data_IF_009854902362
#
_entry.id   IF_009854902362
#
_cell.length_a   1.000
_cell.length_b   1.000
_cell.length_c   1.000
_cell.angle_alpha   90.00
_cell.angle_beta   90.00
_cell.angle_gamma   90.00
#
_symmetry.space_group_name_H-M   'P 1'
#
loop_
_entity.id
_entity.type
_entity.pdbx_description
1 polymer ?
#
# COMPACT_ATOMS: atom_id res chain seq x y z
N UNK A 1 0.62 -15.68 -1.22
CA UNK A 1 0.73 -16.91 -2.33
C UNK A 1 -0.42 -16.78 -3.75
N UNK A 2 1.07 -16.94 -4.56
CA UNK A 2 0.55 -16.37 -5.83
C UNK A 2 -0.56 -18.18 -6.34
N UNK A 3 -1.72 -17.72 -6.27
CA UNK A 3 -2.45 -19.48 -6.75
C UNK A 3 -1.95 -19.73 -7.78
N UNK A 4 -0.95 -20.87 -8.48
CA UNK A 4 -1.08 -21.31 -9.94
C UNK A 4 -1.40 -22.60 -9.84
N UNK A 5 -2.82 -22.31 -10.67
CA UNK A 5 -3.87 -23.25 -11.17
C UNK A 5 -3.00 -24.10 -12.65
N UNK A 6 -2.98 -24.96 -12.27
CA UNK A 6 -2.61 -25.72 -13.68
C UNK A 6 -3.62 -26.14 -14.69
N UNK A 7 -5.08 -25.79 -14.23
CA UNK A 7 -6.05 -25.65 -15.23
C UNK A 7 -6.36 -24.87 -15.79
N UNK A 8 -6.10 -24.86 -17.25
CA UNK A 8 -6.75 -23.66 -18.38
C UNK A 8 -7.83 -22.31 -18.37
N UNK A 9 -8.70 -23.04 -17.80
CA UNK A 9 -10.02 -22.78 -17.50
C UNK A 9 -9.81 -21.04 -16.63
N UNK A 10 -8.96 -21.40 -15.70
CA UNK A 10 -8.55 -20.27 -14.53
C UNK A 10 -7.53 -19.41 -15.08
N UNK A 11 -7.02 -19.27 -16.42
CA UNK A 11 -6.03 -18.57 -16.44
C UNK A 11 -6.51 -17.35 -16.47
N UNK A 12 -7.74 -17.07 -17.45
CA UNK A 12 -8.06 -15.43 -17.83
C UNK A 12 -8.27 -15.05 -15.75
N UNK A 13 -8.89 -15.26 -15.40
CA UNK A 13 -8.90 -15.46 -14.02
C UNK A 13 -8.21 -14.60 -12.89
N UNK A 14 -7.57 -15.87 -12.99
CA UNK A 14 -5.76 -15.51 -12.62
C UNK A 14 -4.81 -14.20 -13.08
N UNK A 15 -4.81 -14.01 -14.50
CA UNK A 15 -4.34 -13.04 -15.06
C UNK A 15 -5.09 -11.74 -14.88
N UNK A 16 -6.34 -11.54 -14.83
CA UNK A 16 -7.21 -10.45 -14.30
C UNK A 16 -6.62 -10.37 -12.84
N UNK A 17 -6.79 -11.32 -11.53
CA UNK A 17 -5.92 -10.57 -10.23
C UNK A 17 -4.82 -10.21 -10.29
N UNK A 18 -3.62 -10.98 -11.19
CA UNK A 18 -2.01 -10.58 -10.89
C UNK A 18 -2.45 -9.15 -11.65
N UNK A 19 -2.53 -8.65 -12.73
CA UNK A 19 -2.99 -7.38 -13.47
C UNK A 19 -3.76 -6.31 -12.07
N UNK A 20 -4.79 -6.98 -11.38
CA UNK A 20 -5.28 -6.08 -10.82
C UNK A 20 -4.53 -5.98 -9.04
N UNK A 21 -3.63 -6.55 -8.94
CA UNK A 21 -2.70 -6.69 -8.00
C UNK A 21 -1.86 -5.85 -8.04
N UNK A 22 -0.60 -5.93 -8.78
CA UNK A 22 -0.14 -4.64 -9.69
C UNK A 22 -0.47 -4.08 -9.72
N UNK A 23 -1.53 -3.36 -10.24
CA UNK A 23 -2.19 -2.32 -10.30
C UNK A 23 -2.26 -1.22 -8.79
N UNK A 24 -3.16 -2.12 -8.15
CA UNK A 24 -3.35 -1.50 -6.91
C UNK A 24 -1.69 -1.35 -5.47
N UNK A 25 -0.82 -1.64 -5.98
CA UNK A 25 0.50 -1.60 -5.21
C UNK A 25 0.81 -0.27 -6.03
N UNK A 26 0.75 -0.23 -7.63
CA UNK A 26 1.05 1.33 -7.85
C UNK A 26 0.25 2.30 -7.79
N UNK A 27 -0.93 2.27 -7.61
CA UNK A 27 -1.63 3.35 -7.34
C UNK A 27 -1.83 3.74 -5.77
N UNK A 28 -1.22 2.87 -4.53
CA UNK A 28 -1.19 2.97 -3.55
C UNK A 28 0.68 3.73 -3.51
N UNK A 29 1.38 3.66 -4.44
CA UNK A 29 2.73 3.70 -4.68
C UNK A 29 2.18 5.65 -4.73
N UNK A 30 1.93 5.79 -5.89
CA UNK A 30 1.24 6.81 -6.03
C UNK A 30 0.88 8.32 -4.97
N UNK A 31 -0.12 7.26 -4.47
CA UNK A 31 -1.08 7.96 -3.14
C UNK A 31 -0.03 8.26 -2.48
N UNK A 32 0.99 7.30 -1.98
CA UNK A 32 2.22 7.43 -0.84
C UNK A 32 3.03 8.86 -1.50
N UNK A 33 3.26 8.71 -2.65
CA UNK A 33 4.28 9.63 -3.25
C UNK A 33 3.52 11.33 -2.98
N UNK A 34 2.42 11.57 -3.14
CA UNK A 34 1.11 12.98 -3.01
C UNK A 34 1.09 12.77 -1.46
N UNK A 35 1.38 12.33 -0.92
CA UNK A 35 1.56 12.28 0.82
C UNK A 35 2.65 12.75 1.32
N UNK A 36 3.67 12.26 0.76
CA UNK A 36 5.18 13.04 1.18
C UNK A 36 5.68 14.07 0.61
N UNK A 37 4.92 14.38 -0.10
CA UNK A 37 5.04 15.90 -0.86
C UNK A 37 4.32 17.03 -0.35
N UNK A 38 3.23 16.45 0.53
CA UNK A 38 2.52 17.37 1.50
C UNK A 38 3.17 17.40 2.50
N UNK A 39 3.43 16.32 3.29
CA UNK A 39 3.88 15.79 4.57
C UNK A 39 5.28 17.11 4.96
N UNK A 40 5.73 17.12 3.96
CA UNK A 40 7.34 18.37 4.67
C UNK A 40 6.25 19.70 4.84
N UNK A 41 5.94 20.50 4.16
CA UNK A 41 4.62 21.59 4.77
C UNK A 41 4.30 21.76 6.02
N UNK A 42 3.30 20.16 6.24
CA UNK A 42 2.60 19.38 7.51
C UNK A 42 4.02 19.99 8.39
N UNK A 43 4.84 19.15 8.18
CA UNK A 43 5.81 19.41 9.32
C UNK A 43 6.53 20.62 9.55
N UNK A 44 6.71 21.65 8.89
CA UNK A 44 6.92 22.88 9.03
C UNK A 44 5.57 23.97 10.23
N UNK A 45 4.61 23.68 8.98
CA UNK A 45 3.87 24.64 9.80
C UNK A 45 2.97 23.13 10.98
N UNK A 46 2.54 22.36 11.06
CA UNK A 46 2.49 21.84 12.06
C UNK A 46 3.72 21.52 13.32
N UNK A 47 4.58 20.86 13.64
CA UNK A 47 5.78 20.69 14.29
C UNK A 47 6.10 21.84 14.89
N UNK A 48 6.46 23.15 13.93
CA UNK A 48 7.22 24.51 14.57
C UNK A 48 5.60 25.34 15.15
N UNK A 49 4.80 24.78 14.94
CA UNK A 49 3.20 25.75 15.76
C UNK A 49 2.98 25.16 16.74
N UNK A 50 1.95 26.19 17.24
CA UNK A 50 1.16 25.52 18.42
C UNK A 50 0.31 24.47 18.23
N UNK A 51 0.68 23.14 18.67
CA UNK A 51 -0.38 22.24 18.48
C UNK A 51 -1.66 21.90 19.11
N UNK A 52 -2.65 21.73 18.41
CA UNK A 52 -4.10 22.18 18.26
C UNK A 52 -4.66 20.76 18.66
N UNK A 53 -5.94 20.52 19.28
CA UNK A 53 -6.09 19.34 19.59
C UNK A 53 -6.46 18.62 18.49
N UNK A 54 -7.33 19.71 17.48
CA UNK A 54 -8.13 19.31 16.08
C UNK A 54 -6.87 19.28 15.48
N UNK A 55 -5.68 19.17 15.26
CA UNK A 55 -4.69 19.18 14.38
C UNK A 55 -3.71 17.33 14.77
N UNK A 56 -4.24 17.12 16.06
CA UNK A 56 -3.97 15.84 16.80
C UNK A 56 -5.22 14.95 16.22
N UNK A 57 -5.98 15.00 16.09
CA UNK A 57 -6.97 14.50 15.57
C UNK A 57 -6.97 13.84 13.77
N UNK A 58 -6.73 15.45 13.23
CA UNK A 58 -6.96 15.24 11.99
C UNK A 58 -5.30 14.51 11.53
N UNK A 59 -4.17 14.91 12.17
CA UNK A 59 -2.86 13.32 11.85
C UNK A 59 -3.13 12.27 12.10
N UNK A 60 -4.02 12.00 13.49
CA UNK A 60 -4.68 10.50 14.16
C UNK A 60 -5.34 9.51 12.73
N UNK A 61 -5.93 10.17 11.53
CA UNK A 61 -6.96 9.99 11.05
C UNK A 61 -6.28 9.73 9.73
N UNK A 62 -5.59 10.97 9.34
CA UNK A 62 -4.57 10.63 7.90
C UNK A 62 -3.44 9.61 8.20
N UNK A 63 -3.15 9.48 9.27
CA UNK A 63 -1.96 8.28 9.58
C UNK A 63 -2.31 6.69 9.56
N UNK A 64 -3.35 6.65 10.55
CA UNK A 64 -4.29 5.40 10.56
C UNK A 64 -5.08 4.76 9.34
N UNK A 65 -5.28 5.76 8.59
CA UNK A 65 -5.75 5.54 6.97
C UNK A 65 -4.60 4.79 6.54
N UNK A 66 -3.63 5.29 6.22
CA UNK A 66 -2.47 4.89 5.53
C UNK A 66 -1.44 3.66 6.02
N UNK A 67 -1.50 3.68 7.56
CA UNK A 67 -0.67 2.77 8.22
C UNK A 67 -1.63 0.79 7.86
N UNK A 68 -3.71 1.49 7.93
CA UNK A 68 -4.34 0.24 7.54
C UNK A 68 -4.13 0.04 6.28
N UNK A 69 -4.08 0.85 4.98
CA UNK A 69 -3.57 0.23 3.70
C UNK A 69 -2.31 -0.27 3.64
N UNK A 70 -1.17 0.38 4.31
CA UNK A 70 0.76 -0.07 4.06
C UNK A 70 0.40 -1.41 4.33
N UNK A 71 -0.42 -2.11 5.69
CA UNK A 71 -0.31 -3.20 6.31
C UNK A 71 -1.68 -4.51 5.36
N UNK A 72 -2.28 -3.74 4.81
CA UNK A 72 -3.15 -4.56 4.03
C UNK A 72 -2.72 -5.10 2.63
N UNK A 73 -2.14 -3.98 1.66
CA UNK A 73 -1.60 -4.31 0.64
C UNK A 73 -0.39 -5.51 0.85
N UNK A 74 0.29 -5.63 1.98
CA UNK A 74 0.91 -7.16 1.85
C UNK A 74 0.84 -8.24 2.26
N UNK A 75 -0.60 -8.22 2.98
CA UNK A 75 -1.71 -9.43 3.54
C UNK A 75 -2.34 -9.89 2.57
N UNK A 76 -2.73 -9.08 1.66
CA UNK A 76 -4.02 -9.77 0.27
C UNK A 76 -3.19 -9.63 -1.11
N UNK A 77 -1.84 -8.64 -1.41
CA UNK A 77 -0.95 -8.68 -2.31
C UNK A 77 -0.01 -9.70 -2.06
N UNK A 78 0.41 -10.82 -2.99
CA UNK A 78 1.61 -11.54 -2.22
C UNK A 78 2.50 -10.90 -3.59
N UNK A 79 3.22 -9.91 -2.83
CA UNK A 79 4.01 -9.15 -4.04
C UNK A 79 5.60 -9.64 -4.04
N UNK A 80 5.68 -10.58 -3.36
CA UNK A 80 7.06 -11.45 -2.46
C UNK A 80 6.76 -12.99 -3.34
N UNK A 81 7.13 -13.36 -4.39
CA UNK A 81 7.56 -14.33 -4.81
C UNK A 81 8.99 -14.86 -3.94
N UNK A 82 8.61 -15.03 -3.09
CA UNK A 82 9.87 -16.16 -2.47
C UNK A 82 10.24 -17.72 -3.14
N UNK A 83 9.84 -17.83 -4.03
CA UNK A 83 9.90 -19.29 -4.60
C UNK A 83 11.29 -19.39 -5.58
N UNK A 84 12.11 -17.89 -5.62
CA UNK A 84 13.11 -18.28 -6.13
C UNK A 84 14.32 -18.85 -5.45
N UNK A 85 14.34 -19.06 -3.83
CA UNK A 85 15.22 -19.41 -3.17
C UNK A 85 15.33 -21.36 -2.75
N UNK A 86 14.22 -21.93 -4.30
CA UNK A 86 14.32 -23.48 -3.73
C UNK A 86 15.36 -24.03 -4.55
N UNK A 87 16.08 -23.52 -5.05
CA UNK A 87 16.82 -24.20 -6.12
C UNK A 87 18.07 -24.14 -4.98
N UNK A 88 18.16 -25.22 -3.97
CA UNK A 88 18.77 -26.23 -3.14
C UNK A 88 18.68 -27.50 -3.19
#
# INVERSE_FOLDING_TARGET
MTYVSDDPAWWSAINAYSLGSYFIVAAFVAVMYDWSLTFGQEVELIWRQRWSLMTVMYLGTRYLGFLYAALYIPINVPTISLTDTQWV
#
